data_IF_777152335842
#
_entry.id   IF_777152335842
#
_cell.length_a   1.000
_cell.length_b   1.000
_cell.length_c   1.000
_cell.angle_alpha   90.00
_cell.angle_beta   90.00
_cell.angle_gamma   90.00
#
_symmetry.space_group_name_H-M   'P 1'
#
loop_
_entity.id
_entity.type
_entity.pdbx_description
1 polymer ?
#
# COMPACT_ATOMS: atom_id res chain seq x y z
N UNK A 1 1.33 12.76 14.15
CA UNK A 1 1.26 11.15 14.33
C UNK A 1 2.80 10.92 13.68
N UNK A 2 3.45 9.64 13.94
CA UNK A 2 4.97 9.51 13.20
C UNK A 2 5.13 8.17 12.12
N UNK A 3 5.76 8.47 10.74
CA UNK A 3 5.79 7.08 10.03
C UNK A 3 7.12 7.30 9.98
N UNK A 4 8.11 6.53 9.89
CA UNK A 4 9.64 6.21 9.00
C UNK A 4 9.39 6.48 7.43
N UNK A 5 8.95 7.61 6.87
CA UNK A 5 8.81 7.45 5.40
C UNK A 5 9.94 7.59 4.90
N UNK A 6 10.14 6.85 3.85
CA UNK A 6 11.68 6.22 3.00
C UNK A 6 11.20 7.17 1.63
N UNK A 7 9.97 7.00 1.20
CA UNK A 7 9.66 7.91 -0.17
C UNK A 7 10.02 9.17 0.12
N UNK A 8 11.14 9.95 -0.94
CA UNK A 8 11.59 10.72 -0.21
C UNK A 8 10.06 12.45 -0.59
N UNK A 9 10.42 11.61 -1.47
CA UNK A 9 8.91 12.70 -2.50
C UNK A 9 7.73 12.55 -2.38
N UNK A 10 7.57 12.05 -1.12
CA UNK A 10 5.98 11.85 -0.10
C UNK A 10 6.43 13.10 1.26
N UNK A 11 7.18 12.68 1.60
CA UNK A 11 7.47 13.35 2.97
C UNK A 11 6.94 14.62 2.82
N UNK A 12 6.78 15.98 2.22
CA UNK A 12 6.02 16.58 2.12
C UNK A 12 4.63 16.90 2.28
N UNK A 13 4.42 15.40 1.21
CA UNK A 13 2.96 15.27 1.22
C UNK A 13 2.50 14.70 2.64
N UNK A 14 3.28 13.99 3.15
CA UNK A 14 2.59 13.42 4.37
C UNK A 14 2.32 14.87 5.48
N UNK A 15 3.73 15.17 5.52
CA UNK A 15 3.57 16.56 6.15
C UNK A 15 2.55 17.30 6.13
N UNK A 16 1.91 17.93 5.11
CA UNK A 16 0.82 18.00 4.54
C UNK A 16 -0.97 17.76 5.98
N UNK A 17 -0.52 16.50 5.77
CA UNK A 17 -1.28 15.70 6.68
C UNK A 17 -1.23 15.44 7.90
N UNK A 18 -0.09 16.14 8.57
CA UNK A 18 0.12 16.21 10.03
C UNK A 18 0.87 14.59 10.47
N UNK A 19 1.62 13.92 9.73
CA UNK A 19 2.45 12.74 9.63
C UNK A 19 3.65 13.35 9.45
N UNK A 20 4.19 13.60 10.86
CA UNK A 20 5.84 13.51 10.85
C UNK A 20 6.91 12.67 10.22
N UNK A 21 7.87 12.74 9.67
CA UNK A 21 9.00 11.64 9.38
C UNK A 21 9.43 11.43 10.97
N UNK A 22 9.67 9.99 10.78
CA UNK A 22 11.02 9.47 11.96
C UNK A 22 11.24 8.28 12.27
N UNK A 23 12.70 8.30 11.68
CA UNK A 23 13.83 7.06 11.35
C UNK A 23 13.40 6.23 12.36
N UNK A 24 13.30 6.22 13.69
CA UNK A 24 13.12 5.46 14.86
C UNK A 24 11.74 5.14 15.23
N UNK A 25 10.38 4.89 13.95
CA UNK A 25 9.39 4.80 13.92
C UNK A 25 9.70 3.10 13.30
N UNK A 26 8.31 2.45 14.31
CA UNK A 26 8.74 0.80 14.38
C UNK A 26 7.66 0.38 12.52
N UNK A 27 6.76 1.86 12.56
CA UNK A 27 6.38 1.59 10.85
C UNK A 27 6.74 2.64 10.00
N UNK A 28 6.98 1.36 8.84
CA UNK A 28 7.69 1.95 7.84
C UNK A 28 6.95 2.09 6.34
N UNK A 29 6.53 3.16 6.19
CA UNK A 29 6.22 3.50 4.74
C UNK A 29 7.73 3.61 3.62
N UNK A 30 8.03 2.76 2.93
CA UNK A 30 9.08 2.22 1.85
C UNK A 30 8.64 1.75 0.20
N UNK A 31 8.92 2.21 -0.20
CA UNK A 31 9.16 1.51 -1.93
C UNK A 31 9.99 0.61 -1.95
N UNK A 32 9.75 -0.37 -2.90
CA UNK A 32 10.62 -1.86 -3.44
C UNK A 32 11.56 -1.50 -4.44
N UNK A 33 12.27 -0.02 -4.05
CA UNK A 33 13.45 0.91 -4.75
C UNK A 33 14.84 0.99 -3.89
N UNK A 34 14.28 1.32 -2.42
CA UNK A 34 14.74 1.57 -1.23
C UNK A 34 15.89 0.45 -1.31
N UNK A 35 17.33 0.72 -1.04
CA UNK A 35 18.26 -0.14 -1.18
C UNK A 35 18.25 -0.94 0.63
N UNK A 36 17.87 0.09 1.67
CA UNK A 36 17.44 -0.85 3.23
C UNK A 36 15.67 -1.83 3.03
N UNK A 37 15.13 -1.81 2.53
CA UNK A 37 13.79 -2.78 2.10
C UNK A 37 14.50 -3.64 3.13
N UNK A 38 15.21 -4.53 2.44
CA UNK A 38 15.39 -6.24 3.34
C UNK A 38 15.94 -5.91 4.45
N UNK A 39 16.47 -4.98 5.10
CA UNK A 39 16.66 -4.58 6.61
C UNK A 39 15.73 -4.59 7.23
N UNK A 40 14.76 -3.82 7.00
CA UNK A 40 13.29 -3.64 7.70
C UNK A 40 12.30 -5.03 7.57
N UNK A 41 12.28 -5.16 6.42
CA UNK A 41 11.75 -7.18 6.39
C UNK A 41 12.30 -8.03 7.11
N UNK A 42 13.47 -7.74 7.88
CA UNK A 42 14.12 -8.61 8.90
C UNK A 42 13.71 -8.28 10.04
N UNK A 43 13.34 -7.21 10.54
CA UNK A 43 13.52 -6.29 11.46
C UNK A 43 11.93 -6.49 12.26
N UNK A 44 11.59 -6.56 13.06
CA UNK A 44 10.44 -6.24 13.77
C UNK A 44 9.33 -4.85 13.50
N UNK A 45 9.61 -4.40 12.33
CA UNK A 45 8.69 -3.56 11.59
C UNK A 45 7.23 -3.57 10.78
N UNK A 46 6.82 -2.44 11.37
CA UNK A 46 5.78 -2.65 10.29
C UNK A 46 5.41 -1.76 9.20
N UNK A 47 5.95 -3.26 8.18
CA UNK A 47 5.94 -2.57 6.80
C UNK A 47 4.81 -2.17 5.92
N UNK A 48 4.72 -1.05 5.48
CA UNK A 48 4.11 -0.85 4.28
C UNK A 48 4.85 -0.76 3.18
N UNK A 49 4.41 -1.62 1.96
CA UNK A 49 5.17 -1.38 1.10
C UNK A 49 4.41 -1.12 -0.28
N UNK A 50 5.13 -0.07 -0.93
CA UNK A 50 4.48 0.57 -1.87
C UNK A 50 5.19 -0.08 -3.22
N UNK A 51 4.73 -0.51 -4.08
CA UNK A 51 5.40 -0.90 -5.08
C UNK A 51 5.39 -0.38 -6.36
N UNK A 52 6.82 -0.13 -6.49
CA UNK A 52 6.74 0.78 -7.98
C UNK A 52 7.71 -0.23 -9.29
N UNK A 53 7.31 0.08 -10.19
CA UNK A 53 8.34 -0.67 -11.44
C UNK A 53 9.52 -1.09 -11.56
N UNK A 54 9.77 -2.28 -10.29
CA UNK A 54 10.54 -2.74 -10.26
C UNK A 54 10.58 -4.09 -9.62
N UNK A 55 11.40 -5.13 -9.76
CA UNK A 55 11.08 -6.74 -9.30
C UNK A 55 11.27 -6.62 -8.25
N UNK A 56 9.74 -7.61 -7.73
CA UNK A 56 9.52 -7.95 -6.24
C UNK A 56 9.82 -9.19 -6.27
N UNK A 57 9.94 -10.10 -7.21
CA UNK A 57 9.61 -11.50 -6.85
C UNK A 57 10.92 -12.50 -6.01
N UNK A 58 12.26 -11.74 -5.77
CA UNK A 58 12.78 -11.92 -5.18
C UNK A 58 12.61 -11.57 -3.52
N UNK A 59 11.82 -10.83 -3.31
CA UNK A 59 11.47 -10.36 -1.94
C UNK A 59 10.66 -11.67 -1.28
N UNK A 60 10.71 -11.72 0.37
CA UNK A 60 9.67 -12.56 0.75
C UNK A 60 8.17 -11.50 1.42
N UNK A 61 7.56 -11.46 0.84
CA UNK A 61 6.28 -11.01 0.80
C UNK A 61 5.57 -10.92 2.02
N UNK A 62 5.81 -12.37 3.17
CA UNK A 62 5.28 -12.80 3.87
C UNK A 62 5.51 -11.72 5.47
N UNK A 63 6.54 -11.21 5.35
CA UNK A 63 6.97 -10.11 6.44
C UNK A 63 6.31 -8.68 5.79
N UNK A 64 5.71 -8.46 4.66
CA UNK A 64 5.41 -7.29 4.27
C UNK A 64 3.87 -7.10 5.30
N UNK A 65 3.45 -6.34 6.28
CA UNK A 65 1.94 -5.71 6.69
C UNK A 65 1.01 -5.33 5.44
N UNK A 66 1.18 -4.30 4.69
CA UNK A 66 0.30 -4.07 3.71
C UNK A 66 1.22 -3.87 2.23
N UNK A 67 0.63 -4.07 1.12
CA UNK A 67 1.26 -3.71 -0.25
C UNK A 67 0.68 -2.79 -0.67
N UNK A 68 0.43 -1.61 -1.42
CA UNK A 68 0.32 -0.80 -2.15
C UNK A 68 0.55 -1.27 -3.85
N UNK A 69 -0.22 -1.76 -4.62
CA UNK A 69 0.31 -2.04 -5.56
C UNK A 69 -0.97 -1.39 -6.74
N UNK A 70 0.03 -0.93 -8.14
CA UNK A 70 -1.39 -1.15 -9.14
C UNK A 70 -2.13 -1.89 -9.44
N UNK A 71 -2.71 -2.58 -10.49
CA UNK A 71 -3.00 -3.27 -11.28
C UNK A 71 -2.48 -4.13 -12.55
N UNK A 72 -1.19 -3.18 -12.96
CA UNK A 72 -0.78 -3.76 -14.14
C UNK A 72 0.56 -4.06 -13.33
N UNK A 73 1.59 -3.88 -12.71
CA UNK A 73 2.24 -4.39 -12.24
C UNK A 73 2.00 -5.42 -10.93
N UNK A 74 0.48 -5.59 -10.29
CA UNK A 74 0.01 -6.93 -9.68
C UNK A 74 -0.14 -7.98 -11.02
N UNK A 75 -0.64 -7.51 -12.20
CA UNK A 75 -1.22 -8.32 -13.35
C UNK A 75 0.46 -9.45 -13.51
N UNK A 76 1.18 -8.15 -14.05
CA UNK A 76 2.47 -8.97 -14.42
C UNK A 76 3.15 -9.65 -13.35
N UNK A 77 3.13 -9.80 -11.72
CA UNK A 77 3.82 -10.29 -10.62
C UNK A 77 2.53 -12.20 -10.84
N UNK A 78 1.23 -11.89 -11.36
CA UNK A 78 0.37 -12.83 -11.06
C UNK A 78 0.12 -13.88 -12.73
N UNK A 79 1.27 -13.55 -13.17
CA UNK A 79 1.67 -13.88 -15.20
C UNK A 79 0.61 -13.21 -16.32
N UNK A 80 0.42 -12.15 -15.85
CA UNK A 80 -1.03 -11.85 -16.81
C UNK A 80 -2.28 -11.30 -16.67
N UNK A 81 -2.19 -11.70 -15.48
CA UNK A 81 -4.07 -11.65 -14.72
C UNK A 81 -4.44 -10.88 -14.81
N UNK A 82 -6.25 -10.46 -15.79
CA UNK A 82 -6.74 -9.38 -15.93
C UNK A 82 -7.88 -8.94 -14.88
N UNK A 83 -8.37 -10.14 -13.97
CA UNK A 83 -9.39 -9.98 -13.17
C UNK A 83 -8.58 -9.86 -11.99
N UNK A 84 -9.08 -8.76 -11.15
CA UNK A 84 -8.58 -7.58 -9.87
C UNK A 84 -8.83 -8.90 -8.75
N UNK A 85 -10.21 -9.59 -8.21
CA UNK A 85 -10.23 -10.30 -7.87
C UNK A 85 -9.88 -11.52 -7.58
N UNK A 86 -9.10 -12.05 -8.86
CA UNK A 86 -8.54 -13.17 -8.85
C UNK A 86 -6.93 -12.83 -8.62
N UNK A 87 -6.48 -12.02 -9.28
CA UNK A 87 -5.15 -11.29 -8.68
C UNK A 87 -5.12 -11.30 -6.94
N UNK A 88 -6.22 -10.98 -6.49
CA UNK A 88 -6.05 -10.73 -4.80
C UNK A 88 -6.06 -12.27 -4.21
N UNK A 89 -6.90 -13.01 -4.85
CA UNK A 89 -6.90 -14.16 -4.51
C UNK A 89 -5.64 -15.01 -4.27
N UNK A 90 -5.00 -14.96 -5.58
CA UNK A 90 -3.66 -15.34 -5.41
C UNK A 90 -2.55 -15.16 -4.60
N UNK A 91 -2.37 -13.82 -4.22
CA UNK A 91 -1.60 -13.05 -3.77
C UNK A 91 -1.78 -13.49 -2.28
N UNK A 92 -3.16 -13.74 -1.92
CA UNK A 92 -3.35 -13.81 -0.22
C UNK A 92 -3.06 -15.54 -0.26
N UNK A 93 -3.38 -15.98 -1.39
CA UNK A 93 -2.86 -17.72 -1.10
C UNK A 93 -1.23 -17.86 -0.83
N UNK A 94 -1.02 -17.32 -1.45
CA UNK A 94 0.71 -17.02 -1.11
C UNK A 94 1.10 -16.59 0.15
N UNK A 95 0.30 -15.90 0.60
CA UNK A 95 1.07 -14.84 1.75
C UNK A 95 -0.32 -14.65 2.53
N UNK A 96 -0.68 -15.63 3.19
CA UNK A 96 -2.16 -15.31 3.73
C UNK A 96 -2.55 -14.29 5.03
N UNK A 97 -1.30 -13.82 5.06
CA UNK A 97 -1.20 -12.87 6.33
C UNK A 97 -1.31 -11.30 5.69
N UNK A 98 -1.18 -11.58 4.38
CA UNK A 98 -0.47 -9.54 3.60
C UNK A 98 -1.97 -9.07 3.90
N UNK A 99 -2.04 -7.78 3.86
CA UNK A 99 -3.08 -6.90 2.97
C UNK A 99 -2.81 -6.39 1.99
N UNK A 100 -3.60 -6.41 1.18
CA UNK A 100 -3.42 -5.60 -0.39
C UNK A 100 -4.31 -4.98 -0.49
N UNK A 101 -3.93 -3.47 -0.65
CA UNK A 101 -4.41 -2.23 -1.25
C UNK A 101 -4.04 -2.55 -2.96
N UNK A 102 -4.75 -3.27 -4.26
CA UNK A 102 -4.77 -2.92 -5.06
C UNK A 102 -5.27 -1.66 -6.00
N UNK A 103 -4.75 -0.61 -6.63
CA UNK A 103 -5.05 0.48 -7.01
C UNK A 103 -5.36 0.10 -8.80
N UNK A 104 -6.70 0.68 -9.01
CA UNK A 104 -7.26 0.28 -10.25
C UNK A 104 -7.34 1.75 -10.75
N UNK A 105 -6.35 2.57 -10.63
CA UNK A 105 -6.71 3.96 -11.34
C UNK A 105 -7.77 4.76 -11.77
N UNK A 106 -8.29 4.88 -12.55
CA UNK A 106 -9.49 5.45 -12.32
C UNK A 106 -11.30 4.84 -12.41
N UNK A 107 -10.75 3.49 -11.58
CA UNK A 107 -11.86 3.02 -11.39
C UNK A 107 -12.23 2.66 -9.75
N UNK A 108 -10.47 3.41 -9.02
CA UNK A 108 -10.88 3.28 -7.65
C UNK A 108 -9.46 1.99 -7.21
N UNK A 109 -10.35 1.47 -5.62
CA UNK A 109 -8.81 0.71 -5.19
C UNK A 109 -9.89 -0.34 -4.82
N UNK A 110 -9.16 -1.68 -4.53
CA UNK A 110 -9.10 -2.64 -3.66
C UNK A 110 -8.89 -2.12 -2.17
N UNK A 111 -9.43 -3.62 -1.13
CA UNK A 111 -8.43 -3.47 -0.45
C UNK A 111 -9.35 -4.98 0.00
N UNK A 112 -8.17 -5.92 0.38
CA UNK A 112 -8.44 -7.20 0.75
C UNK A 112 -7.42 -7.91 2.13
N UNK A 113 -7.56 -8.71 2.17
CA UNK A 113 -7.26 -9.53 3.60
C UNK A 113 -7.65 -11.04 3.48
N UNK A 114 -7.34 -11.75 5.07
CA UNK A 114 -7.78 -13.25 4.57
C UNK A 114 -9.44 -12.55 5.10
N UNK A 115 -9.77 -11.62 5.83
CA UNK A 115 -11.33 -11.61 6.11
C UNK A 115 -12.17 -10.91 5.61
N UNK A 116 -11.65 -10.06 5.13
CA UNK A 116 -11.85 -8.50 4.14
C UNK A 116 -12.34 -8.38 2.44
N UNK A 117 -12.91 -8.20 2.30
CA UNK A 117 -12.42 -7.75 0.64
C UNK A 117 -12.98 -6.22 0.35
N UNK A 118 -12.83 -5.05 0.60
CA UNK A 118 -13.59 -3.95 0.00
C UNK A 118 -13.48 -3.71 -1.90
N UNK A 119 -14.65 -2.98 -2.02
CA UNK A 119 -13.99 -2.18 -3.31
C UNK A 119 -14.54 -0.70 -3.22
N UNK A 120 -13.55 0.48 -3.18
CA UNK A 120 -14.58 1.45 -3.09
C UNK A 120 -13.80 2.34 -5.03
N UNK A 121 -14.88 2.35 -5.64
CA UNK A 121 -14.77 2.98 -6.60
C UNK A 121 -14.27 4.93 -6.88
N UNK A 122 -14.10 5.06 -7.70
CA UNK A 122 -13.75 6.74 -7.52
C UNK A 122 -14.78 7.50 -7.95
N UNK A 123 -14.92 8.42 -7.45
CA UNK A 123 -16.21 9.14 -7.35
C UNK A 123 -15.96 10.58 -8.39
N UNK A 124 -14.62 11.00 -8.45
CA UNK A 124 -13.96 12.45 -9.12
C UNK A 124 -12.92 11.75 -9.89
N UNK A 125 -12.90 12.11 -11.51
CA UNK A 125 -12.05 11.90 -12.17
C UNK A 125 -10.85 12.68 -12.11
N UNK A 126 -10.22 12.85 -11.19
CA UNK A 126 -8.71 13.29 -10.89
C UNK A 126 -7.78 12.20 -9.89
N UNK A 127 -8.13 11.27 -10.30
CA UNK A 127 -7.01 10.09 -8.72
C UNK A 127 -6.06 10.17 -8.99
N UNK A 128 -5.29 10.92 -8.09
CA UNK A 128 -3.75 10.77 -7.86
C UNK A 128 -2.95 10.10 -6.99
N UNK A 129 -2.41 9.41 -7.61
CA UNK A 129 -1.87 8.00 -6.33
C UNK A 129 -1.19 8.40 -5.43
N UNK A 130 -0.19 9.23 -5.02
CA UNK A 130 0.97 10.13 -3.92
C UNK A 130 0.01 10.58 -3.20
N UNK A 131 -1.54 11.42 -3.77
CA UNK A 131 -2.21 11.81 -2.71
C UNK A 131 -3.03 10.28 -2.41
N UNK A 132 -3.18 9.53 -2.36
CA UNK A 132 -4.40 8.36 -2.34
C UNK A 132 -3.77 7.98 -1.48
N UNK A 133 -2.20 7.36 -1.28
CA UNK A 133 -1.36 6.58 -0.37
C UNK A 133 -1.24 7.50 0.94
N UNK A 134 -0.81 8.76 0.66
CA UNK A 134 -0.68 9.51 1.73
C UNK A 134 -1.88 9.94 2.77
N UNK A 135 -3.77 9.90 1.55
CA UNK A 135 -4.33 10.25 2.74
C UNK A 135 -4.84 8.88 3.53
N UNK A 136 -4.90 7.82 2.60
CA UNK A 136 -4.72 6.40 3.09
C UNK A 136 -4.07 6.31 4.48
N UNK A 137 -2.60 6.23 4.36
CA UNK A 137 -1.82 6.05 5.45
C UNK A 137 -2.32 7.04 6.76
N UNK A 138 -2.34 8.51 6.24
CA UNK A 138 -2.79 9.09 7.36
C UNK A 138 -3.62 8.94 8.41
N UNK A 139 -4.98 8.25 7.41
CA UNK A 139 -6.46 7.73 7.82
C UNK A 139 -5.99 6.73 9.02
N UNK A 140 -4.82 5.25 8.32
CA UNK A 140 -5.33 4.02 9.22
C UNK A 140 -3.59 4.70 10.60
N UNK A 141 -3.27 5.52 10.43
CA UNK A 141 -2.53 6.04 11.56
C UNK A 141 -3.46 6.76 12.59
N UNK A 142 -4.34 7.28 12.11
CA UNK A 142 -5.66 8.09 13.02
C UNK A 142 -5.78 7.20 13.86
N UNK A 143 -5.62 5.21 13.18
CA UNK A 143 -6.55 4.62 13.73
C UNK A 143 -7.99 4.21 13.51
N UNK A 144 -8.08 5.21 12.21
CA UNK A 144 -9.16 4.38 11.16
C UNK A 144 -9.58 3.23 10.55
N UNK A 145 -10.57 2.98 10.05
CA UNK A 145 -10.68 1.32 10.11
C UNK A 145 -10.54 1.51 8.86
N UNK A 146 -10.39 0.29 7.82
CA UNK A 146 -9.74 0.36 6.43
C UNK A 146 -10.36 0.77 5.26
N UNK A 147 -12.06 0.34 5.21
CA UNK A 147 -13.07 1.03 4.73
C UNK A 147 -13.16 2.33 4.81
N UNK A 148 -12.81 3.25 5.66
CA UNK A 148 -12.70 4.51 6.37
C UNK A 148 -11.12 5.24 5.47
N UNK A 149 -10.12 4.33 5.62
CA UNK A 149 -8.48 4.68 5.10
C UNK A 149 -8.68 4.24 3.39
N UNK A 150 -9.77 3.43 3.11
CA UNK A 150 -9.60 3.38 1.53
C UNK A 150 -10.94 4.42 1.13
N UNK A 151 -11.53 4.51 1.36
CA UNK A 151 -12.90 5.86 1.30
C UNK A 151 -12.06 7.26 1.10
N UNK A 152 -10.83 7.41 1.87
CA UNK A 152 -10.08 9.11 2.21
C UNK A 152 -9.28 8.80 1.39
N UNK A 153 -8.69 7.89 1.03
CA UNK A 153 -8.02 7.43 -0.51
C UNK A 153 -8.16 7.67 -1.24
N UNK A 154 -9.30 6.93 -1.80
CA UNK A 154 -10.09 7.16 -2.56
C UNK A 154 -10.81 8.63 -3.66
N UNK A 155 -11.18 9.19 -2.53
CA UNK A 155 -12.15 10.19 -2.74
C UNK A 155 -11.73 11.52 -1.95
N UNK A 156 -11.85 13.07 -2.93
CA UNK A 156 -11.36 13.71 -2.42
C UNK A 156 -11.63 14.94 -0.98
#
# INVERSE_FOLDING_TARGET
MELNVREENLKDLFKQFQVEHNENCETVFIDNNDEQLENYLNESSTVYLHMVDYEVRHLDLSKVNTIFVNKEYASKLENGIQDEQRILELLLNKYPNLRVVLINDKKGAYYKDKDLLIYQKELASNFDKDLFLVKYMASELKGNSEMTSLYRGVNQ
#
